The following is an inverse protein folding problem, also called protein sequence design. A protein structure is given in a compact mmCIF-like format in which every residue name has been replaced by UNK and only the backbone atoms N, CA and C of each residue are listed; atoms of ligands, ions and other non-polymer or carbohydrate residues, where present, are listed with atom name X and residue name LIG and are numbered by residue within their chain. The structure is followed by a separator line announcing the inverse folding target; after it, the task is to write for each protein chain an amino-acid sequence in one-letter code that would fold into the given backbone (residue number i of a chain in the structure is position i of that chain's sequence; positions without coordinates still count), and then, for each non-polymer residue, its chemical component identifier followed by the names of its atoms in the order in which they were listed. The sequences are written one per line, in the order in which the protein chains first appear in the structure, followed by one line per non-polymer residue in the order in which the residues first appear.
data_IF_953675423380
#
_entry.id   IF_953675423380
#
_cell.length_a   1.000
_cell.length_b   1.000
_cell.length_c   1.000
_cell.angle_alpha   90.00
_cell.angle_beta   90.00
_cell.angle_gamma   90.00
#
_symmetry.space_group_name_H-M   'P 1'
#
loop_
_entity.id
_entity.type
_entity.pdbx_description
1 polymer ?
#
# COMPACT_ATOMS: atom_id res chain seq x y z
N UNK A 1 4.17 11.03 -20.38
CA UNK A 1 5.56 11.23 -21.44
C UNK A 1 5.59 9.63 -21.24
N UNK A 2 4.89 9.03 -20.34
CA UNK A 2 5.52 7.38 -20.23
C UNK A 2 5.53 6.50 -21.67
N UNK A 3 4.67 6.78 -22.42
CA UNK A 3 4.83 5.94 -23.79
C UNK A 3 6.20 6.27 -24.56
N UNK A 4 6.88 7.54 -24.17
CA UNK A 4 7.55 8.47 -24.99
C UNK A 4 9.20 7.00 -24.27
N UNK A 5 8.87 7.54 -23.04
CA UNK A 5 10.05 6.79 -22.33
C UNK A 5 10.09 4.58 -22.09
N UNK A 6 9.01 4.86 -22.24
CA UNK A 6 8.61 3.06 -22.70
C UNK A 6 9.36 2.71 -24.03
N UNK A 7 9.24 3.67 -25.12
CA UNK A 7 9.50 3.14 -26.63
C UNK A 7 11.12 3.54 -26.63
N UNK A 8 11.32 4.44 -25.83
CA UNK A 8 12.70 4.68 -25.27
C UNK A 8 13.34 3.32 -25.33
N UNK A 9 13.03 3.01 -23.61
CA UNK A 9 13.64 1.60 -22.94
C UNK A 9 13.73 0.47 -23.89
N UNK A 10 12.60 0.45 -24.28
CA UNK A 10 11.70 -0.92 -25.40
C UNK A 10 13.33 -0.38 -26.84
N UNK A 11 13.09 0.31 -27.32
CA UNK A 11 14.32 0.27 -28.16
C UNK A 11 15.98 0.12 -27.72
N UNK A 12 16.28 1.00 -26.57
CA UNK A 12 17.61 0.73 -26.06
C UNK A 12 17.58 -1.02 -25.54
N UNK A 13 16.47 -1.85 -25.07
CA UNK A 13 16.39 -3.18 -24.80
C UNK A 13 16.89 -4.24 -26.40
N UNK A 14 16.46 -3.49 -27.29
CA UNK A 14 16.19 -4.35 -28.65
C UNK A 14 17.74 -3.79 -29.24
N UNK A 15 18.32 -2.90 -28.62
CA UNK A 15 19.66 -2.74 -29.16
C UNK A 15 19.67 -2.08 -30.48
N UNK A 16 18.63 -1.52 -30.71
CA UNK A 16 18.48 -0.48 -32.05
C UNK A 16 18.84 1.23 -31.85
N UNK A 17 18.95 1.67 -32.87
CA UNK A 17 19.10 3.21 -32.80
C UNK A 17 17.52 3.84 -33.43
N UNK A 18 17.93 5.25 -33.14
CA UNK A 18 16.10 5.74 -33.59
C UNK A 18 16.61 5.56 -34.80
N UNK A 19 17.39 5.93 -35.90
CA UNK A 19 17.36 5.69 -37.16
C UNK A 19 16.77 4.74 -37.65
N UNK A 20 17.37 3.44 -37.24
CA UNK A 20 16.87 2.04 -37.68
C UNK A 20 15.24 1.87 -37.17
N UNK A 21 14.44 2.38 -36.20
CA UNK A 21 13.12 1.99 -35.61
C UNK A 21 12.76 3.21 -35.99
N UNK A 22 12.79 4.23 -36.86
CA UNK A 22 12.16 4.99 -38.01
C UNK A 22 11.61 3.62 -39.37
N UNK A 23 13.12 3.97 -39.78
CA UNK A 23 13.06 2.84 -40.84
C UNK A 23 12.22 1.84 -41.05
N UNK A 24 12.50 1.01 -39.89
CA UNK A 24 12.08 -0.47 -40.05
C UNK A 24 10.17 -0.40 -39.71
N UNK A 25 9.61 1.16 -38.75
CA UNK A 25 8.15 1.53 -38.41
C UNK A 25 7.55 1.99 -39.71
N UNK A 26 9.03 2.47 -41.36
CA UNK A 26 7.75 3.03 -41.96
C UNK A 26 7.32 4.85 -41.21
N UNK A 27 7.74 5.04 -40.69
CA UNK A 27 7.67 6.42 -40.13
C UNK A 27 8.51 7.62 -40.72
N UNK A 28 8.08 8.89 -40.83
CA UNK A 28 8.46 9.88 -40.98
C UNK A 28 9.38 10.58 -39.65
N UNK A 29 10.43 10.26 -40.02
CA UNK A 29 11.55 11.70 -39.19
C UNK A 29 10.92 12.41 -38.65
N UNK A 30 10.56 13.36 -39.19
CA UNK A 30 9.80 14.69 -38.57
C UNK A 30 8.97 13.91 -37.43
N UNK A 31 7.79 13.17 -37.90
CA UNK A 31 7.07 12.31 -37.31
C UNK A 31 7.37 11.99 -36.08
N UNK A 32 8.07 11.00 -36.19
CA UNK A 32 8.94 10.25 -35.15
C UNK A 32 8.82 11.23 -34.17
N UNK A 33 9.83 12.21 -34.32
CA UNK A 33 10.70 12.90 -33.10
C UNK A 33 9.15 14.33 -32.61
N UNK A 34 8.38 14.56 -33.26
CA UNK A 34 7.54 15.36 -33.04
C UNK A 34 7.12 14.73 -31.47
N UNK A 35 6.64 13.34 -31.50
CA UNK A 35 5.99 12.70 -30.70
C UNK A 35 7.07 11.97 -29.69
N UNK A 36 8.12 11.75 -29.96
CA UNK A 36 8.86 11.65 -28.62
C UNK A 36 9.47 12.74 -28.10
N UNK A 37 8.80 14.04 -28.38
CA UNK A 37 8.96 15.41 -27.67
C UNK A 37 7.96 15.82 -27.22
N UNK A 38 6.90 14.79 -27.43
CA UNK A 38 5.86 15.17 -26.47
C UNK A 38 5.01 16.32 -27.89
N UNK A 39 4.87 16.54 -28.66
CA UNK A 39 4.33 17.87 -29.45
C UNK A 39 3.03 17.31 -30.03
N UNK A 40 2.98 15.91 -30.21
CA UNK A 40 1.64 14.78 -29.89
C UNK A 40 1.82 14.05 -29.65
N UNK A 41 0.64 13.08 -29.62
CA UNK A 41 0.47 11.88 -29.48
C UNK A 41 0.75 10.88 -29.70
N UNK A 42 1.53 9.86 -29.72
CA UNK A 42 1.17 8.35 -30.11
C UNK A 42 -0.22 8.22 -30.47
N UNK A 43 -1.02 7.58 -31.57
CA UNK A 43 -1.82 6.84 -31.91
C UNK A 43 -2.33 5.75 -31.84
N UNK A 44 -3.06 4.58 -31.87
CA UNK A 44 -3.14 3.09 -31.71
C UNK A 44 -2.30 2.29 -32.83
N UNK A 45 -2.15 3.19 -34.74
CA UNK A 45 -1.43 2.63 -35.06
C UNK A 45 0.10 3.31 -35.62
N UNK A 46 0.55 3.95 -35.26
CA UNK A 46 1.53 4.28 -34.15
C UNK A 46 2.13 3.28 -33.85
N UNK A 47 1.41 2.57 -32.19
CA UNK A 47 2.15 1.97 -31.23
C UNK A 47 2.24 0.66 -32.19
N UNK A 48 1.47 -0.03 -32.85
CA UNK A 48 1.49 -1.25 -33.91
C UNK A 48 2.67 -1.10 -34.39
N UNK A 49 2.91 -0.29 -35.49
CA UNK A 49 4.04 -0.45 -36.44
C UNK A 49 5.30 0.28 -35.33
N UNK A 50 5.31 0.72 -34.38
CA UNK A 50 6.78 0.39 -33.33
C UNK A 50 6.58 -0.48 -32.54
N UNK A 51 5.70 -1.41 -32.05
CA UNK A 51 5.62 -2.51 -31.42
C UNK A 51 6.19 -3.62 -32.77
N UNK A 52 6.01 -3.58 -33.97
CA UNK A 52 6.14 -4.53 -34.72
C UNK A 52 8.30 -4.03 -35.47
N UNK A 53 8.60 -2.91 -35.37
CA UNK A 53 9.42 -2.34 -35.51
C UNK A 53 10.46 -3.04 -34.07
N UNK A 54 10.36 -2.65 -33.36
CA UNK A 54 10.55 -3.57 -32.27
C UNK A 54 10.42 -5.18 -32.08
N UNK A 55 9.68 -6.03 -32.59
CA UNK A 55 10.16 -7.11 -32.78
C UNK A 55 9.12 -7.93 -31.68
N UNK A 56 8.48 -6.95 -30.87
CA UNK A 56 7.64 -7.30 -29.64
C UNK A 56 6.25 -6.87 -30.12
N UNK A 57 4.67 -7.57 -28.83
CA UNK A 57 3.27 -7.00 -29.36
C UNK A 57 2.99 -5.53 -28.43
N UNK A 58 2.38 -4.72 -29.26
CA UNK A 58 1.73 -3.33 -28.74
C UNK A 58 1.07 -3.52 -27.68
N UNK A 59 0.74 -4.44 -26.78
CA UNK A 59 0.32 -4.12 -25.29
C UNK A 59 2.06 -4.38 -24.47
N UNK A 60 2.90 -5.17 -25.35
CA UNK A 60 4.20 -4.67 -23.94
C UNK A 60 4.41 -3.23 -24.04
N UNK A 61 4.01 -2.48 -25.05
CA UNK A 61 4.70 -0.69 -24.90
C UNK A 61 3.93 -0.27 -24.31
N UNK A 62 2.56 -0.54 -23.98
CA UNK A 62 1.61 0.05 -22.89
C UNK A 62 2.04 -0.71 -21.53
N UNK A 63 2.11 -1.48 -21.28
CA UNK A 63 2.41 -2.51 -20.20
C UNK A 63 3.92 -1.77 -19.54
N UNK A 64 5.30 -1.70 -20.03
CA UNK A 64 6.61 -0.97 -20.21
C UNK A 64 6.03 0.94 -19.75
N UNK A 65 5.20 1.32 -20.58
CA UNK A 65 4.31 2.71 -20.05
C UNK A 65 4.04 2.53 -18.61
N UNK A 66 2.97 1.91 -18.60
CA UNK A 66 2.24 1.38 -17.23
C UNK A 66 3.02 1.72 -16.08
N UNK A 67 4.16 0.70 -15.84
CA UNK A 67 5.15 0.32 -15.30
C UNK A 67 6.06 1.47 -14.70
N UNK A 68 6.30 2.13 -15.42
CA UNK A 68 7.35 3.71 -15.40
C UNK A 68 6.30 4.87 -14.79
N UNK A 69 4.62 4.77 -14.95
CA UNK A 69 4.09 5.94 -14.86
C UNK A 69 4.19 5.61 -13.18
N UNK A 70 4.57 4.50 -12.58
CA UNK A 70 4.07 4.38 -11.34
C UNK A 70 2.18 4.32 -10.65
N UNK A 71 1.85 5.13 -11.39
CA UNK A 71 0.39 5.76 -10.70
C UNK A 71 -0.92 4.99 -11.61
N UNK A 72 -0.48 3.72 -11.96
CA UNK A 72 -1.94 2.69 -12.97
C UNK A 72 -2.07 1.45 -12.35
N UNK A 73 -1.30 1.02 -11.81
CA UNK A 73 -2.47 0.46 -10.97
C UNK A 73 -3.47 1.02 -9.84
N UNK A 74 -4.57 0.90 -10.55
CA UNK A 74 -5.82 0.81 -9.89
C UNK A 74 -5.57 0.40 -8.69
N UNK A 75 -5.48 1.24 -7.43
CA UNK A 75 -4.88 0.34 -6.64
C UNK A 75 -6.55 0.29 -6.10
N UNK A 76 -7.11 -1.08 -5.67
CA UNK A 76 -8.11 -1.16 -4.85
C UNK A 76 -8.41 -0.33 -3.85
N UNK A 77 -9.60 0.70 -3.94
CA UNK A 77 -10.18 1.79 -2.56
C UNK A 77 -11.31 1.33 -1.98
N UNK A 78 -10.90 1.49 -0.77
CA UNK A 78 -12.41 1.15 0.34
C UNK A 78 -12.89 1.98 0.45
N UNK A 79 -14.03 2.03 0.10
CA UNK A 79 -15.03 3.25 0.93
C UNK A 79 -15.16 2.87 2.17
N UNK A 80 -14.88 3.55 3.03
CA UNK A 80 -14.72 3.86 4.23
C UNK A 80 -15.69 4.49 4.99
N UNK A 81 -16.24 4.62 6.24
CA UNK A 81 -16.60 5.53 7.02
C UNK A 81 -15.54 6.50 7.94
N UNK A 82 -15.20 7.77 6.92
CA UNK A 82 -13.72 8.12 8.03
C UNK A 82 -13.67 8.26 9.36
N UNK A 83 -14.65 8.49 10.07
CA UNK A 83 -14.78 8.32 11.39
C UNK A 83 -14.60 7.45 12.55
N UNK A 84 -15.15 6.35 12.22
CA UNK A 84 -15.05 5.22 12.54
C UNK A 84 -13.49 4.51 11.87
N UNK A 85 -12.93 4.58 10.81
CA UNK A 85 -11.46 4.37 10.31
C UNK A 85 -10.11 5.09 11.31
N UNK A 86 -10.47 6.61 11.33
CA UNK A 86 -9.78 7.77 12.08
C UNK A 86 -9.63 7.09 13.24
N UNK A 87 -10.81 6.68 14.16
CA UNK A 87 -11.02 5.57 15.22
C UNK A 87 -9.96 4.56 15.79
N UNK A 88 -10.45 3.58 14.47
CA UNK A 88 -9.34 2.44 14.56
C UNK A 88 -8.00 2.42 14.45
N UNK A 89 -7.51 3.30 13.66
CA UNK A 89 -6.03 4.00 12.98
C UNK A 89 -5.50 4.93 14.58
N UNK A 90 -6.19 5.36 15.30
CA UNK A 90 -5.93 6.25 16.25
C UNK A 90 -5.73 5.25 17.75
N UNK A 91 -6.79 4.17 17.68
CA UNK A 91 -5.94 2.88 18.16
C UNK A 91 -5.17 2.26 18.06
N UNK A 92 -4.88 1.97 16.97
CA UNK A 92 -3.67 1.40 16.65
C UNK A 92 -2.36 1.61 16.80
N UNK A 93 -2.24 3.31 16.67
CA UNK A 93 -1.08 4.37 16.96
C UNK A 93 -1.03 4.00 18.42
N UNK A 94 -1.94 3.89 19.48
CA UNK A 94 -1.63 4.02 20.66
C UNK A 94 -1.27 2.52 21.52
N UNK A 95 -1.85 1.43 20.40
CA UNK A 95 -1.23 0.23 20.94
C UNK A 95 -0.10 -0.33 21.44
N UNK A 96 0.86 -1.09 21.82
CA UNK A 96 1.89 -1.71 21.59
C UNK A 96 1.38 -3.31 19.97
N UNK A 97 2.91 -2.48 19.34
CA UNK A 97 2.55 -3.89 18.25
C UNK A 97 2.51 -5.33 18.48
N UNK A 98 2.11 -6.37 17.93
CA UNK A 98 2.44 -7.59 18.32
C UNK A 98 3.37 -8.48 18.94
N UNK A 99 4.49 -7.52 18.47
CA UNK A 99 6.24 -7.95 18.94
C UNK A 99 6.50 -7.15 20.25
N UNK A 100 5.09 -6.61 20.87
CA UNK A 100 5.37 -5.24 22.20
C UNK A 100 6.10 -4.00 22.09
N UNK A 101 6.54 -4.17 20.04
CA UNK A 101 7.10 -2.95 20.14
C UNK A 101 6.41 -1.77 20.69
N UNK A 102 6.38 -0.44 20.90
CA UNK A 102 5.82 0.65 20.68
C UNK A 102 5.32 0.89 19.22
N UNK A 103 4.34 1.33 18.31
CA UNK A 103 3.98 1.94 17.20
C UNK A 103 4.64 2.99 16.97
N UNK A 104 5.46 2.86 15.50
CA UNK A 104 5.94 4.16 15.03
C UNK A 104 5.68 4.20 13.61
N UNK A 105 5.31 5.89 13.59
CA UNK A 105 4.72 6.19 12.08
C UNK A 105 6.08 5.68 10.97
N UNK A 106 7.51 6.17 11.80
CA UNK A 106 8.33 6.28 10.95
C UNK A 106 8.57 4.82 10.16
N UNK A 107 8.84 4.11 11.14
CA UNK A 107 8.75 2.80 10.50
C UNK A 107 7.43 2.31 9.69
N UNK A 108 6.37 2.34 10.16
CA UNK A 108 5.64 2.17 9.19
C UNK A 108 5.19 3.08 7.74
N UNK A 109 5.84 3.98 7.76
CA UNK A 109 6.18 4.47 5.94
C UNK A 109 7.20 3.90 5.56
N UNK A 110 8.33 3.12 6.38
CA UNK A 110 9.65 2.71 5.71
C UNK A 110 8.62 1.30 5.18
N UNK A 111 7.99 0.52 6.12
CA UNK A 111 7.77 -1.08 6.00
C UNK A 111 6.77 -0.50 4.88
N UNK A 112 5.94 0.26 4.64
CA UNK A 112 5.14 0.25 3.13
C UNK A 112 5.79 0.91 1.99
N UNK A 113 6.98 1.97 2.18
CA UNK A 113 7.60 1.87 1.13
C UNK A 113 8.73 0.60 0.60
N UNK A 114 9.25 -0.21 1.11
CA UNK A 114 9.30 -1.63 0.84
C UNK A 114 8.32 -2.34 0.08
N UNK A 115 6.67 -2.10 0.55
CA UNK A 115 6.23 -2.78 -0.29
C UNK A 115 5.39 -2.03 -1.44
N UNK A 116 6.13 -1.21 -2.12
CA UNK A 116 5.58 -0.34 -3.20
C UNK A 116 4.62 0.47 -2.74
N UNK A 117 4.01 0.77 -1.37
CA UNK A 117 3.41 1.88 -1.23
C UNK A 117 3.39 2.93 -0.58
N UNK A 118 2.83 4.05 -0.66
CA UNK A 118 3.64 5.55 -0.35
C UNK A 118 2.39 5.45 0.54
N UNK A 119 3.13 6.19 2.14
CA UNK A 119 2.51 7.04 2.72
C UNK A 119 3.39 8.14 3.26
N UNK A 120 2.49 9.94 3.37
CA UNK A 120 2.83 10.41 3.94
C UNK A 120 2.54 10.50 5.35
N UNK A 121 3.33 11.94 5.86
CA UNK A 121 2.98 12.05 7.51
C UNK A 121 1.87 12.62 7.53
N UNK A 122 1.72 13.80 6.54
CA UNK A 122 0.14 14.46 6.56
C UNK A 122 -0.95 13.63 5.97
N UNK A 123 -0.64 13.06 4.91
CA UNK A 123 -1.78 11.59 5.10
C UNK A 123 -2.00 10.93 6.14
N UNK A 124 -1.11 10.53 6.90
CA UNK A 124 -1.31 9.68 7.48
C UNK A 124 -2.56 10.51 9.10
N UNK A 125 -1.95 11.96 9.07
CA UNK A 125 -2.49 13.01 9.83
C UNK A 125 -3.68 12.93 9.61
N UNK A 126 -4.80 13.35 8.11
CA UNK A 126 -5.58 13.17 7.96
C UNK A 126 -7.15 11.83 7.98
N UNK A 127 -6.09 10.50 7.82
CA UNK A 127 -6.68 9.50 8.36
C UNK A 127 -7.20 8.81 9.95
N UNK A 128 -5.89 9.65 10.76
CA UNK A 128 -6.15 9.56 11.93
C UNK A 128 -7.30 10.23 11.97
N UNK A 129 -7.59 11.80 11.86
CA UNK A 129 -8.25 12.59 12.38
C UNK A 129 -9.74 12.00 11.55
N UNK A 130 -9.93 11.27 10.36
CA UNK A 130 -11.44 11.03 10.07
C UNK A 130 -11.81 12.24 9.69
N UNK A 131 -11.31 13.31 9.01
CA UNK A 131 -11.51 13.93 8.73
C UNK A 131 -11.51 14.05 6.78
N UNK A 132 -10.87 12.93 6.23
CA UNK A 132 -10.42 12.74 4.96
C UNK A 132 -11.92 11.97 4.66
N UNK A 133 -12.70 12.28 3.63
CA UNK A 133 -13.74 11.84 2.12
C UNK A 133 -13.07 11.43 1.45
N UNK A 134 -11.56 11.14 1.10
CA UNK A 134 -11.19 10.08 0.20
C UNK A 134 -11.30 8.76 0.51
N UNK A 135 -11.59 7.87 -0.72
CA UNK A 135 -11.37 6.66 -0.60
C UNK A 135 -10.26 6.48 -0.42
N UNK A 136 -9.91 5.09 0.70
CA UNK A 136 -8.28 4.89 0.89
C UNK A 136 -8.08 3.69 0.46
N UNK A 137 -6.86 3.80 -0.24
CA UNK A 137 -6.21 2.73 -0.76
C UNK A 137 -6.25 1.05 -0.09
N UNK A 138 -6.34 0.10 -0.47
CA UNK A 138 -6.99 -1.11 0.52
C UNK A 138 -5.28 -1.44 0.77
N UNK A 139 -4.41 -1.54 -0.02
CA UNK A 139 -3.18 -1.91 0.43
C UNK A 139 -2.14 -1.26 1.49
N UNK A 140 -2.69 -0.01 1.66
CA UNK A 140 -2.25 0.95 3.31
C UNK A 140 -2.44 0.33 4.05
N UNK A 141 -4.01 0.26 4.18
CA UNK A 141 -4.80 -0.47 4.83
C UNK A 141 -4.19 -1.70 5.65
N UNK A 142 -4.01 -2.64 4.79
CA UNK A 142 -3.26 -3.82 4.49
C UNK A 142 -1.89 -3.93 5.30
N UNK A 143 -1.18 -3.17 5.18
CA UNK A 143 -0.35 -2.61 5.20
C UNK A 143 -0.13 -2.54 6.90
N UNK A 144 -0.93 -1.33 7.02
CA UNK A 144 -1.46 -1.03 8.46
C UNK A 144 -1.41 -1.69 9.09
N UNK A 145 -2.31 -2.56 9.23
CA UNK A 145 -2.60 -3.99 10.01
C UNK A 145 -1.48 -5.08 9.97
N UNK A 146 -1.16 -5.19 8.79
CA UNK A 146 0.20 -5.74 9.06
C UNK A 146 1.34 -5.76 9.86
N UNK A 147 1.49 -4.34 9.60
CA UNK A 147 2.51 -3.85 10.61
C UNK A 147 2.17 -4.10 12.00
N UNK A 148 1.32 -3.66 12.51
CA UNK A 148 0.57 -3.49 13.80
C UNK A 148 0.43 -5.20 13.88
N UNK A 149 0.16 -6.00 13.54
CA UNK A 149 0.20 -7.64 13.65
C UNK A 149 -1.20 -8.21 13.75
N UNK A 150 -1.88 -7.18 13.24
CA UNK A 150 -3.71 -7.64 13.30
C UNK A 150 -4.18 -8.10 12.09
N UNK A 151 -5.68 -8.57 12.36
CA UNK A 151 -5.65 -9.01 10.76
C UNK A 151 -6.41 -7.50 10.14
N UNK A 152 -6.70 -7.90 8.85
CA UNK A 152 -6.53 -6.59 7.94
C UNK A 152 -8.35 -6.77 7.75
N UNK A 153 -8.84 -7.19 8.17
CA UNK A 153 -10.49 -7.36 7.84
C UNK A 153 -10.67 -5.89 8.85
N UNK A 154 -9.96 -6.08 10.00
CA UNK A 154 -10.61 -4.98 11.10
C UNK A 154 -10.37 -3.55 10.48
N UNK A 155 -9.83 -3.06 9.35
CA UNK A 155 -9.38 -1.88 8.47
C UNK A 155 -10.32 -1.97 7.06
N UNK A 156 -10.47 -3.32 6.51
CA UNK A 156 -10.99 -3.32 5.48
C UNK A 156 -12.50 -3.72 5.14
N UNK A 157 -12.97 -3.87 6.28
CA UNK A 157 -14.32 -4.67 6.64
C UNK A 157 -14.47 -3.68 7.73
N UNK A 158 -15.29 -2.02 7.60
CA UNK A 158 -15.69 -1.60 9.15
C UNK A 158 -16.98 -1.96 9.98
N UNK A 159 -17.81 -3.00 8.74
CA UNK A 159 -19.22 -4.18 10.12
C UNK A 159 -18.69 -5.10 10.17
N UNK A 160 -17.24 -5.82 10.00
CA UNK A 160 -17.15 -7.13 11.05
C UNK A 160 -16.79 -6.95 12.25
N UNK A 161 -18.06 -7.04 13.22
CA UNK A 161 -17.36 -6.35 14.95
C UNK A 161 -16.92 -7.88 15.33
N UNK A 162 -16.63 -9.24 14.83
CA UNK A 162 -15.71 -9.87 15.01
C UNK A 162 -14.57 -9.87 14.96
N UNK A 163 -13.96 -9.42 13.67
CA UNK A 163 -12.72 -8.48 13.26
C UNK A 163 -12.47 -7.47 14.42
N UNK A 164 -13.45 -6.50 14.77
CA UNK A 164 -13.06 -5.76 15.82
C UNK A 164 -13.14 -5.97 17.24
N UNK A 165 -14.01 -6.99 17.91
CA UNK A 165 -13.80 -7.27 18.98
C UNK A 165 -12.14 -8.34 19.30
N UNK A 166 -11.82 -8.97 18.38
CA UNK A 166 -10.77 -9.44 18.23
C UNK A 166 -9.30 -8.77 18.60
N UNK A 167 -9.73 -7.45 17.27
CA UNK A 167 -8.44 -6.79 17.42
C UNK A 167 -8.33 -6.09 18.33
N UNK A 168 -9.74 -5.39 19.37
CA UNK A 168 -9.49 -4.28 19.99
C UNK A 168 -9.12 -5.83 21.72
N UNK A 169 -9.81 -6.44 21.61
CA UNK A 169 -9.46 -7.34 22.85
C UNK A 169 -8.02 -7.28 22.90
N UNK A 170 -7.12 -7.63 21.80
CA UNK A 170 -6.18 -8.29 21.55
C UNK A 170 -5.17 -6.36 21.96
N UNK A 171 -5.03 -5.65 21.81
CA UNK A 171 -4.97 -4.17 22.46
C UNK A 171 -4.79 -4.25 23.41
N UNK A 172 -6.19 -4.08 24.23
CA UNK A 172 -5.92 -4.37 25.65
C UNK A 172 -4.97 -5.16 26.75
N UNK A 173 -5.31 -6.21 25.99
CA UNK A 173 -4.17 -7.16 26.04
C UNK A 173 -2.74 -6.96 26.01
N UNK A 174 -2.51 -6.56 25.22
CA UNK A 174 -1.16 -6.13 24.87
C UNK A 174 -0.49 -4.94 25.74
N UNK A 175 -1.67 -3.93 25.96
CA UNK A 175 -1.28 -2.88 26.83
C UNK A 175 -1.06 -3.35 28.41
N UNK A 176 -2.43 -3.82 28.59
CA UNK A 176 -2.03 -4.47 30.31
C UNK A 176 -0.82 -5.58 30.31
N UNK A 177 -0.17 -6.00 29.38
CA UNK A 177 1.26 -6.95 29.54
C UNK A 177 2.65 -5.69 29.80
N UNK A 178 2.58 -4.96 28.67
CA UNK A 178 3.41 -3.79 29.12
C UNK A 178 3.44 -3.04 30.06
N UNK A 179 1.99 -2.72 30.76
CA UNK A 179 1.78 -1.95 32.09
C UNK A 179 2.56 -2.69 33.40
N UNK A 180 2.20 -4.25 32.95
CA UNK A 180 2.56 -4.61 34.05
C UNK A 180 4.07 -5.20 33.76
N UNK A 181 4.60 -4.81 32.91
CA UNK A 181 6.70 -5.33 32.73
C UNK A 181 6.89 -6.77 32.50
N UNK A 182 5.44 -7.65 31.95
CA UNK A 182 5.36 -8.95 31.46
C UNK A 182 5.78 -9.24 30.39
N UNK A 183 7.30 -8.91 30.22
CA UNK A 183 7.98 -8.93 28.66
C UNK A 183 8.43 -10.31 28.39
N UNK A 184 7.77 -11.38 29.26
CA UNK A 184 8.20 -12.40 28.94
C UNK A 184 7.17 -13.88 28.48
N UNK A 185 5.70 -13.04 28.34
CA UNK A 185 4.90 -13.93 28.18
C UNK A 185 4.97 -14.23 26.81
N UNK A 186 5.01 -15.34 25.83
CA UNK A 186 5.14 -15.13 24.50
C UNK A 186 4.04 -14.87 23.86
N UNK A 187 3.81 -14.13 23.47
CA UNK A 187 2.24 -13.78 22.60
C UNK A 187 1.87 -14.61 21.72
N UNK A 188 2.78 -15.34 20.79
CA UNK A 188 1.92 -16.54 20.01
C UNK A 188 1.33 -17.70 21.08
N UNK A 189 0.53 -17.58 22.21
CA UNK A 189 -0.42 -18.09 22.97
C UNK A 189 -2.03 -17.28 22.50
N UNK A 190 -1.29 -16.25 21.96
CA UNK A 190 -2.78 -15.54 22.21
C UNK A 190 -3.85 -15.44 21.11
N UNK A 191 -3.39 -15.99 19.96
CA UNK A 191 -3.91 -16.64 18.75
C UNK A 191 -5.24 -17.69 18.67
N UNK A 192 -5.09 -18.45 19.91
CA UNK A 192 -6.24 -19.41 20.06
C UNK A 192 -7.33 -18.54 21.33
N UNK A 193 -6.73 -17.58 21.65
CA UNK A 193 -7.33 -17.01 23.14
C UNK A 193 -8.68 -16.15 22.45
N UNK A 194 -10.16 -16.85 23.03
CA UNK A 194 -11.54 -15.74 22.22
C UNK A 194 -10.81 -14.31 23.06
N UNK A 195 -11.71 -13.23 22.64
CA UNK A 195 -11.67 -11.85 22.74
C UNK A 195 -12.30 -11.44 24.12
N UNK A 196 -13.27 -12.25 24.84
CA UNK A 196 -13.85 -12.53 26.35
C UNK A 196 -12.29 -12.56 27.09
N UNK A 197 -11.56 -13.71 26.84
CA UNK A 197 -10.51 -14.26 27.49
C UNK A 197 -9.25 -13.38 27.85
N UNK A 198 -8.98 -12.30 26.43
CA UNK A 198 -7.81 -12.06 26.44
C UNK A 198 -8.25 -10.57 27.51
N UNK A 199 -9.92 -9.79 27.24
CA UNK A 199 -9.68 -8.97 28.53
C UNK A 199 -9.85 -9.30 30.01
N UNK A 200 -10.54 -11.06 30.33
CA UNK A 200 -10.42 -11.13 31.28
C UNK A 200 -8.62 -11.50 31.86
N UNK A 201 -7.81 -11.80 31.03
CA UNK A 201 -6.54 -11.40 31.71
C UNK A 201 -5.70 -10.19 31.64
N UNK A 202 -6.01 -9.40 30.97
CA UNK A 202 -6.07 -8.04 30.87
C UNK A 202 -6.23 -7.26 32.13
N UNK A 203 -7.58 -7.56 32.42
CA UNK A 203 -8.26 -7.16 33.49
C UNK A 203 -7.37 -7.54 35.32
N UNK A 204 -6.99 -8.70 34.98
CA UNK A 204 -5.83 -9.48 35.87
C UNK A 204 -5.05 -9.27 35.85
N UNK A 205 -4.26 -8.65 35.21
CA UNK A 205 -2.85 -7.78 35.36
C UNK A 205 -2.88 -6.70 35.60
N UNK A 206 -3.65 -5.91 35.31
CA UNK A 206 -4.03 -4.39 35.66
C UNK A 206 -4.37 -4.81 37.21
N UNK A 207 -5.16 -5.56 38.12
CA UNK A 207 -5.55 -5.96 38.77
C UNK A 207 -4.40 -5.68 39.89
N UNK A 208 -3.06 -6.71 39.55
CA UNK A 208 -2.07 -6.53 40.24
C UNK A 208 -0.36 -5.80 39.88
N UNK A 209 -0.68 -5.06 39.07
CA UNK A 209 0.21 -4.01 38.59
C UNK A 209 -0.17 -2.78 39.65
N UNK A 210 -1.73 -2.61 39.85
CA UNK A 210 -2.54 -1.69 41.25
C UNK A 210 -1.94 -1.80 42.44
N UNK A 211 -1.38 -2.64 43.17
CA UNK A 211 -0.68 -2.88 44.58
C UNK A 211 0.19 -3.03 44.43
#
# INVERSE_FOLDING_TARGET
MDLVRAIAQLRDSAGITNQQLIERSDMSVTYYYARMRGAAPFDTNDIEKLARALGTHPHEISRVAASLSGANRIEPEVGTEPRELGRRLTLIARSPRADGSAFDLSGLIQDLAERGVSLEQEEWGLLVSGDSDAAVRSRLLDGVAGYSGISSAYLLDLEDEEAKDAAEAGFEFRDALKASGADSVSARAVGEVSPAALRAIAQSLRSISAQ
#
